data_IF_048627743899
#
_entry.id   IF_048627743899
#
_cell.length_a   1.000
_cell.length_b   1.000
_cell.length_c   1.000
_cell.angle_alpha   90.00
_cell.angle_beta   90.00
_cell.angle_gamma   90.00
#
_symmetry.space_group_name_H-M   'P 1'
#
loop_
_entity.id
_entity.type
_entity.pdbx_description
1 polymer ?
#
# COMPACT_ATOMS: atom_id res chain seq x y z
N UNK A 1 7.98 1.40 -22.00
CA UNK A 1 7.45 1.79 -21.24
C UNK A 1 8.10 2.63 -20.44
N UNK A 2 7.72 3.42 -19.67
CA UNK A 2 8.19 4.48 -18.61
C UNK A 2 8.85 3.70 -17.81
N UNK A 3 9.77 3.76 -17.21
CA UNK A 3 10.47 3.17 -16.08
C UNK A 3 9.88 3.26 -14.69
N UNK A 4 9.21 4.51 -14.50
CA UNK A 4 8.59 5.15 -13.44
C UNK A 4 7.22 5.76 -13.44
N UNK A 5 6.22 4.51 -14.18
CA UNK A 5 4.90 4.42 -13.95
C UNK A 5 4.03 5.29 -12.51
N UNK A 6 3.09 5.39 -12.20
CA UNK A 6 2.24 5.35 -11.14
C UNK A 6 1.93 4.05 -10.06
N UNK A 7 1.75 2.93 -11.17
CA UNK A 7 2.02 1.16 -10.41
C UNK A 7 3.43 1.02 -10.20
N UNK A 8 4.43 1.57 -10.57
CA UNK A 8 5.92 1.68 -10.33
C UNK A 8 6.38 2.15 -9.01
N UNK A 9 5.25 3.52 -8.54
CA UNK A 9 5.71 4.08 -7.21
C UNK A 9 4.57 3.40 -6.07
N UNK A 10 3.87 2.75 -6.89
CA UNK A 10 2.49 2.17 -5.70
C UNK A 10 3.37 1.05 -5.07
N UNK A 11 4.22 0.13 -5.90
CA UNK A 11 5.38 -1.25 -5.76
C UNK A 11 6.40 -0.29 -4.96
N UNK A 12 7.00 0.62 -4.62
CA UNK A 12 7.80 1.49 -4.15
C UNK A 12 7.29 1.72 -2.55
N UNK A 13 6.18 2.20 -2.37
CA UNK A 13 5.19 2.45 -1.53
C UNK A 13 4.99 1.45 -0.54
N UNK A 14 4.74 0.43 -1.37
CA UNK A 14 4.56 -1.37 -0.42
C UNK A 14 5.41 -1.59 0.01
N UNK A 15 7.51 -1.68 -0.71
CA UNK A 15 8.35 -2.45 -0.25
C UNK A 15 8.98 -1.13 1.01
N UNK A 16 8.75 0.59 0.95
CA UNK A 16 8.81 1.48 1.70
C UNK A 16 8.04 1.01 3.11
N UNK A 17 6.85 0.55 2.61
CA UNK A 17 5.45 0.71 3.68
C UNK A 17 6.19 -0.83 4.49
N UNK A 18 6.50 -2.12 3.70
CA UNK A 18 6.78 -3.23 4.60
C UNK A 18 8.21 -3.13 5.64
N UNK A 19 9.44 -2.15 5.02
CA UNK A 19 10.42 -2.11 5.42
C UNK A 19 10.35 -1.06 6.70
N UNK A 20 9.41 -0.34 6.47
CA UNK A 20 9.31 0.39 8.11
C UNK A 20 8.25 -0.36 9.16
N UNK A 21 7.19 -0.85 8.51
CA UNK A 21 6.55 -2.23 9.29
C UNK A 21 7.73 -2.80 9.98
N UNK A 22 8.30 -3.60 9.55
CA UNK A 22 9.56 -4.65 9.92
C UNK A 22 10.36 -3.89 10.75
N UNK A 23 10.83 -2.38 11.03
CA UNK A 23 11.61 -2.30 11.38
C UNK A 23 10.80 -1.67 12.73
N UNK A 24 9.61 -0.93 12.68
CA UNK A 24 8.99 -0.24 13.31
C UNK A 24 8.69 -1.86 14.65
N UNK A 25 7.80 -2.51 14.13
CA UNK A 25 7.57 -3.97 14.72
C UNK A 25 8.39 -4.79 15.22
N UNK A 26 9.65 -4.72 14.87
CA UNK A 26 10.74 -5.34 14.99
C UNK A 26 11.11 -6.72 16.37
N UNK A 27 10.32 -6.03 17.61
CA UNK A 27 10.83 -6.76 18.58
C UNK A 27 9.25 -7.61 18.72
N UNK A 28 8.10 -7.23 18.90
CA UNK A 28 6.76 -8.11 18.07
C UNK A 28 6.90 -9.24 17.42
N UNK A 29 7.78 -8.99 15.83
CA UNK A 29 7.94 -10.03 15.21
C UNK A 29 8.55 -11.00 15.96
N UNK A 30 10.09 -10.68 16.40
CA UNK A 30 11.24 -11.43 17.16
C UNK A 30 10.31 -12.19 18.13
N UNK A 31 9.64 -11.75 18.84
CA UNK A 31 8.47 -12.43 19.97
C UNK A 31 8.07 -13.56 19.37
N UNK A 32 6.74 -13.24 18.52
CA UNK A 32 5.94 -14.08 17.63
C UNK A 32 6.90 -15.50 16.86
N UNK A 33 8.34 -15.16 16.58
CA UNK A 33 8.97 -15.89 15.81
C UNK A 33 9.78 -17.16 16.95
N UNK A 34 9.72 -16.55 18.13
CA UNK A 34 9.99 -17.17 19.30
C UNK A 34 8.89 -18.24 19.93
N UNK A 35 7.82 -17.37 20.22
CA UNK A 35 6.74 -17.97 20.63
C UNK A 35 5.57 -18.90 19.55
N UNK A 36 6.20 -19.24 18.08
CA UNK A 36 5.59 -20.00 16.88
C UNK A 36 4.61 -18.93 16.16
N UNK A 37 4.55 -19.03 15.34
CA UNK A 37 3.67 -18.17 13.96
C UNK A 37 2.25 -18.62 14.15
N UNK A 38 1.96 -19.42 14.12
CA UNK A 38 0.81 -20.01 13.72
C UNK A 38 0.10 -19.82 14.89
N UNK A 39 -1.18 -19.15 15.05
CA UNK A 39 -2.39 -18.81 15.45
C UNK A 39 -1.91 -17.89 16.43
N UNK A 40 -0.38 -17.18 16.27
CA UNK A 40 0.23 -15.93 17.10
C UNK A 40 -0.32 -14.52 17.34
N UNK A 41 -1.46 -14.57 16.36
CA UNK A 41 -1.75 -13.48 16.06
C UNK A 41 -3.65 -13.16 16.62
N UNK A 42 -3.32 -12.32 17.75
CA UNK A 42 -4.92 -11.96 18.42
C UNK A 42 -6.13 -11.30 17.78
N UNK A 43 -6.94 -11.36 18.05
CA UNK A 43 -7.89 -9.64 17.16
C UNK A 43 -7.25 -8.04 17.74
N UNK A 44 -6.77 -8.41 18.38
CA UNK A 44 -6.53 -6.26 19.06
C UNK A 44 -5.19 -7.00 19.92
N UNK A 45 -4.05 -5.71 19.64
CA UNK A 45 -2.86 -5.61 20.21
C UNK A 45 -2.31 -5.70 19.27
N UNK A 46 -0.92 -5.60 19.68
CA UNK A 46 0.67 -5.36 19.06
C UNK A 46 0.81 -6.15 17.85
N UNK A 47 0.50 -7.43 18.02
CA UNK A 47 0.78 -8.89 17.58
C UNK A 47 -0.25 -8.57 16.05
N UNK A 48 -1.33 -7.80 16.14
CA UNK A 48 -2.57 -8.13 15.40
C UNK A 48 -2.08 -6.37 14.52
N UNK A 49 -1.60 -5.20 15.60
CA UNK A 49 -1.19 -4.09 14.48
C UNK A 49 0.10 -4.68 13.72
N UNK A 50 0.74 -5.08 13.77
CA UNK A 50 2.06 -5.61 13.33
C UNK A 50 1.89 -6.31 12.00
N UNK A 51 0.89 -7.49 12.32
CA UNK A 51 0.45 -8.24 11.45
C UNK A 51 -0.23 -7.35 10.18
N UNK A 52 -1.66 -6.79 10.72
CA UNK A 52 -2.17 -5.72 9.84
C UNK A 52 -1.33 -4.91 8.61
N UNK A 53 -0.40 -4.30 10.06
CA UNK A 53 0.33 -2.93 8.84
C UNK A 53 1.39 -3.90 7.87
N UNK A 54 2.05 -4.58 8.38
CA UNK A 54 2.78 -5.57 7.03
C UNK A 54 1.82 -6.20 5.78
N UNK A 55 0.56 -7.04 6.42
CA UNK A 55 -0.17 -7.47 5.20
C UNK A 55 -0.59 -6.29 4.33
N UNK A 56 -0.92 -5.13 4.83
CA UNK A 56 -0.87 -3.91 3.64
C UNK A 56 0.04 -4.45 2.40
N UNK A 57 1.25 -4.17 3.17
CA UNK A 57 2.51 -4.65 1.78
C UNK A 57 2.30 -4.82 0.84
N UNK A 58 2.29 -6.62 0.91
CA UNK A 58 2.10 -7.20 -0.12
C UNK A 58 0.49 -7.00 -1.15
N UNK A 59 -0.24 -6.44 -0.55
CA UNK A 59 -1.64 -6.24 -0.78
C UNK A 59 -1.26 -4.95 -1.53
N UNK A 60 -0.49 -3.84 -1.06
CA UNK A 60 -0.07 -2.58 -1.91
C UNK A 60 0.35 -2.96 -3.14
N UNK A 61 1.46 -4.04 -2.87
CA UNK A 61 2.62 -4.46 -4.23
C UNK A 61 1.77 -4.74 -5.13
N UNK A 62 0.79 -6.23 -4.84
CA UNK A 62 0.13 -6.35 -5.42
C UNK A 62 -0.95 -5.42 -6.77
N UNK A 63 -1.50 -5.05 -6.26
CA UNK A 63 -2.54 -3.57 -6.55
C UNK A 63 -1.06 -2.55 -7.85
N UNK A 64 -0.01 -2.41 -7.13
CA UNK A 64 0.69 -1.42 -8.08
C UNK A 64 0.93 -2.37 -9.10
N UNK A 65 1.53 -3.62 -8.85
CA UNK A 65 1.57 -4.36 -10.29
C UNK A 65 0.59 -4.54 -10.95
N UNK A 66 -0.56 -4.88 -10.89
CA UNK A 66 -2.16 -4.65 -11.47
C UNK A 66 -2.36 -3.11 -12.02
N UNK A 67 -2.07 -2.29 -11.46
CA UNK A 67 -1.93 -0.65 -12.27
C UNK A 67 -1.09 -0.56 -13.14
N UNK A 68 0.36 -0.99 -12.95
CA UNK A 68 1.09 -0.94 -13.84
C UNK A 68 1.02 -1.63 -14.93
N UNK A 69 0.60 -3.12 -15.23
CA UNK A 69 0.08 -3.92 -16.37
C UNK A 69 -1.28 -3.26 -17.02
N UNK A 70 -1.90 -2.27 -16.06
CA UNK A 70 -3.22 -1.40 -17.07
C UNK A 70 -2.54 -0.06 -17.67
N UNK A 71 -1.87 0.51 -16.98
CA UNK A 71 -0.51 1.46 -17.91
C UNK A 71 0.02 0.73 -19.12
N UNK A 72 0.39 0.01 -18.80
CA UNK A 72 1.34 -0.70 -19.81
C UNK A 72 0.52 -0.65 -21.05
N UNK A 73 -1.14 -0.95 -20.92
CA UNK A 73 -1.66 -1.74 -22.17
C UNK A 73 -2.44 -0.76 -22.40
N UNK A 74 -2.32 0.26 -21.48
CA UNK A 74 -3.94 1.79 -22.10
C UNK A 74 -5.17 1.64 -21.85
N UNK A 75 -5.34 0.71 -20.50
CA UNK A 75 -5.91 0.30 -19.81
C UNK A 75 -6.50 1.39 -18.84
N UNK A 76 -7.83 1.91 -19.46
CA UNK A 76 -8.02 3.60 -18.99
C UNK A 76 -8.73 3.55 -17.54
N UNK A 77 -10.06 2.53 -18.04
CA UNK A 77 -10.77 1.99 -17.01
C UNK A 77 -10.11 1.37 -15.36
N UNK A 78 -9.37 0.69 -15.81
CA UNK A 78 -8.12 0.03 -14.42
C UNK A 78 -7.46 1.17 -13.65
N UNK A 79 -7.36 1.90 -14.81
CA UNK A 79 -6.41 3.28 -14.19
C UNK A 79 -7.31 4.00 -13.55
N UNK A 80 -8.48 4.47 -13.42
CA UNK A 80 -9.34 5.20 -12.92
C UNK A 80 -10.16 4.48 -11.44
N UNK A 81 -10.46 3.32 -11.77
CA UNK A 81 -10.55 2.53 -10.32
C UNK A 81 -9.24 2.89 -9.43
N UNK A 82 -8.71 1.91 -9.82
CA UNK A 82 -7.74 1.94 -9.31
C UNK A 82 -6.78 3.27 -8.07
N UNK A 83 -7.16 4.72 -9.50
CA UNK A 83 -6.78 5.80 -8.89
C UNK A 83 -8.05 6.68 -7.72
N UNK A 84 -9.29 6.11 -7.93
CA UNK A 84 -10.10 6.04 -7.29
C UNK A 84 -9.98 5.84 -6.06
N UNK A 85 -9.72 4.19 -5.98
CA UNK A 85 -9.54 3.72 -4.69
C UNK A 85 -8.58 4.17 -3.80
N UNK A 86 -7.30 4.37 -4.52
CA UNK A 86 -6.19 5.16 -3.56
C UNK A 86 -6.58 6.02 -3.25
N UNK A 87 -7.18 7.47 -3.74
CA UNK A 87 -7.30 8.74 -3.38
C UNK A 87 -8.75 8.38 -2.05
N UNK A 88 -9.35 7.61 -2.36
CA UNK A 88 -10.47 7.59 -0.84
C UNK A 88 -9.72 6.73 0.15
N UNK A 89 -8.88 5.64 0.08
CA UNK A 89 -8.36 5.34 1.39
C UNK A 89 -7.15 6.46 1.56
N UNK A 90 -6.51 7.41 0.91
CA UNK A 90 -5.25 8.37 0.88
C UNK A 90 -6.38 9.23 1.49
N UNK A 91 -6.79 9.83 1.39
CA UNK A 91 -8.11 10.90 2.35
C UNK A 91 -8.41 10.50 3.53
N UNK A 92 -9.34 8.98 3.83
CA UNK A 92 -9.64 8.98 4.98
C UNK A 92 -8.16 8.76 5.62
N UNK A 93 -7.38 7.78 5.41
CA UNK A 93 -6.18 7.80 6.03
C UNK A 93 -5.54 8.83 6.25
N UNK A 94 -5.03 9.90 5.75
CA UNK A 94 -4.44 11.36 5.70
C UNK A 94 -5.37 11.59 7.01
N UNK A 95 -6.98 12.13 6.77
CA UNK A 95 -7.50 12.54 7.88
C UNK A 95 -7.34 12.08 9.33
N UNK A 96 -7.52 10.25 9.15
CA UNK A 96 -7.56 10.06 10.80
C UNK A 96 -6.07 9.63 11.00
N UNK A 97 -4.87 9.67 10.25
CA UNK A 97 -3.70 9.56 10.47
C UNK A 97 -2.75 10.52 9.86
N UNK A 98 -3.00 11.97 10.80
CA UNK A 98 -2.17 12.93 9.45
C UNK A 98 -0.82 12.73 9.87
N UNK A 99 -0.18 12.43 10.32
CA UNK A 99 1.40 12.10 10.64
C UNK A 99 1.65 10.45 9.52
N UNK A 100 0.85 9.82 9.11
CA UNK A 100 1.18 8.94 8.45
C UNK A 100 1.25 8.76 7.00
N UNK A 101 1.76 7.39 6.53
CA UNK A 101 1.82 7.47 4.97
C UNK A 101 0.95 8.09 4.06
N UNK A 102 -0.65 7.79 4.62
CA UNK A 102 -1.01 7.93 3.51
C UNK A 102 -1.36 8.80 2.58
N UNK A 103 -0.81 10.08 2.92
CA UNK A 103 -0.86 11.38 1.79
C UNK A 103 0.40 10.54 0.65
N UNK A 104 1.02 9.63 0.84
CA UNK A 104 1.38 8.85 -0.80
C UNK A 104 0.46 8.33 -1.45
N UNK A 105 -0.48 7.85 -1.07
CA UNK A 105 -1.64 6.83 -1.41
C UNK A 105 -2.36 8.12 -2.26
N UNK A 106 -2.51 9.05 -1.39
CA UNK A 106 -3.33 9.98 -1.84
C UNK A 106 -3.03 10.94 -3.02
N UNK A 107 -1.70 11.07 -3.30
CA UNK A 107 -1.35 11.63 -4.40
C UNK A 107 -1.01 10.83 -5.50
N UNK A 108 -0.46 9.66 -5.01
CA UNK A 108 -0.19 8.31 -6.28
C UNK A 108 -1.69 8.17 -7.09
N UNK A 109 -3.18 8.02 -5.89
CA UNK A 109 -4.21 8.12 -5.99
C UNK A 109 -4.70 9.32 -7.65
N UNK A 110 -4.31 10.19 -7.00
CA UNK A 110 -4.58 11.83 -7.82
C UNK A 110 -4.17 11.27 -9.34
N UNK A 111 -3.22 11.46 -9.33
CA UNK A 111 -1.90 11.19 -10.76
C UNK A 111 -2.71 10.13 -11.40
N UNK A 112 -2.84 9.11 -10.83
CA UNK A 112 -3.74 8.15 -11.85
C UNK A 112 -4.74 8.26 -12.25
N UNK A 113 -6.06 9.10 -11.85
CA UNK A 113 -6.75 9.41 -12.19
C UNK A 113 -6.50 10.46 -13.50
N UNK A 114 -5.42 11.34 -13.06
CA UNK A 114 -5.27 12.30 -14.00
C UNK A 114 -5.12 12.00 -15.33
N UNK A 115 -3.78 11.00 -15.13
CA UNK A 115 -3.36 9.89 -16.13
C UNK A 115 -4.35 9.76 -17.15
N UNK A 116 -5.73 9.03 -16.48
CA UNK A 116 -6.61 7.95 -16.64
C UNK A 116 -7.41 9.23 -17.95
N UNK A 117 -7.36 10.49 -17.59
CA UNK A 117 -8.64 11.66 -18.34
C UNK A 117 -8.07 11.85 -19.55
N UNK A 118 -6.77 11.53 -19.33
CA UNK A 118 -5.93 12.62 -20.72
C UNK A 118 -5.36 11.27 -21.64
N UNK A 119 -5.46 9.88 -21.70
CA UNK A 119 -5.37 9.01 -22.50
C UNK A 119 -7.31 8.29 -22.51
#
# INVERSE_FOLDING_TARGET
>A
MRRRSVGWWVQATAVGHGTIGAALYRDVLADMARAGVVGSVPERGDRAAAFWFLAAAPALWMGGRLLRSAEEHGDTAAQRAAGATLLGVGAVGAAAMPKGGFWALLGLGGEALRRSRRG
#
